data_IF_067496870966
#
_entry.id   IF_067496870966
#
_cell.length_a   1.000
_cell.length_b   1.000
_cell.length_c   1.000
_cell.angle_alpha   90.00
_cell.angle_beta   90.00
_cell.angle_gamma   90.00
#
_symmetry.space_group_name_H-M   'P 1'
#
loop_
_entity.id
_entity.type
_entity.pdbx_description
1 polymer ?
#
# COMPACT_ATOMS: atom_id res chain seq x y z
N UNK A 1 35.16 -11.00 -80.77
CA UNK A 1 34.47 -10.58 -79.21
C UNK A 1 33.86 -8.86 -79.66
N UNK A 2 35.20 -8.09 -79.06
CA UNK A 2 35.03 -6.95 -79.06
C UNK A 2 34.41 -5.81 -80.40
N UNK A 3 34.47 -6.48 -81.68
CA UNK A 3 33.25 -5.74 -83.30
C UNK A 3 31.84 -5.82 -82.54
N UNK A 4 31.41 -6.90 -81.69
CA UNK A 4 30.09 -7.48 -81.83
C UNK A 4 29.20 -6.12 -81.01
N UNK A 5 30.00 -5.90 -79.93
CA UNK A 5 29.53 -5.17 -78.84
C UNK A 5 29.40 -3.83 -79.74
N UNK A 6 30.39 -3.32 -80.40
CA UNK A 6 30.42 -1.68 -81.11
C UNK A 6 29.54 -1.23 -82.14
N UNK A 7 29.21 -2.60 -82.91
CA UNK A 7 27.86 -2.50 -84.15
C UNK A 7 26.66 -2.54 -82.83
N UNK A 8 26.23 -3.54 -82.04
CA UNK A 8 25.38 -3.22 -81.48
C UNK A 8 24.70 -1.59 -81.17
N UNK A 9 25.97 -0.95 -81.07
CA UNK A 9 25.51 0.43 -80.31
C UNK A 9 25.37 1.44 -81.11
N UNK A 10 25.62 1.44 -82.69
CA UNK A 10 25.42 1.96 -83.55
C UNK A 10 24.49 1.54 -84.24
N UNK A 11 23.43 0.91 -84.33
CA UNK A 11 22.29 0.15 -84.41
C UNK A 11 21.34 0.48 -84.04
N UNK A 12 21.41 0.81 -82.47
CA UNK A 12 20.17 1.23 -81.58
C UNK A 12 20.00 2.52 -81.64
N UNK A 13 18.75 2.76 -82.27
CA UNK A 13 18.44 4.12 -82.49
C UNK A 13 18.55 4.68 -80.89
N UNK A 14 18.83 6.19 -80.75
CA UNK A 14 18.74 7.16 -79.89
C UNK A 14 17.48 6.71 -78.82
N UNK A 15 16.02 7.00 -79.66
CA UNK A 15 14.57 6.45 -79.09
C UNK A 15 14.61 5.39 -78.51
N UNK A 16 15.67 3.89 -78.60
CA UNK A 16 15.32 2.82 -77.71
C UNK A 16 16.06 2.94 -76.41
N UNK A 17 17.11 3.65 -76.53
CA UNK A 17 18.13 3.69 -75.43
C UNK A 17 17.33 4.94 -74.38
N UNK A 18 16.59 5.79 -75.09
CA UNK A 18 15.97 6.60 -74.26
C UNK A 18 14.56 6.07 -73.79
N UNK A 19 13.82 5.51 -74.62
CA UNK A 19 12.72 4.54 -74.20
C UNK A 19 13.04 3.44 -72.76
N UNK A 20 14.47 2.74 -72.56
CA UNK A 20 15.12 1.83 -72.02
C UNK A 20 15.48 3.06 -70.57
N UNK A 21 15.81 3.80 -70.40
CA UNK A 21 16.25 4.76 -69.72
C UNK A 21 14.81 5.30 -69.07
N UNK A 22 14.44 5.98 -69.52
CA UNK A 22 12.56 6.28 -69.04
C UNK A 22 11.92 5.14 -68.16
N UNK A 23 12.07 3.87 -68.96
CA UNK A 23 11.32 2.97 -68.07
C UNK A 23 12.24 2.56 -66.72
N UNK A 24 13.70 2.69 -66.81
CA UNK A 24 14.36 2.35 -65.78
C UNK A 24 14.35 3.35 -64.30
N UNK A 25 13.53 4.58 -65.19
CA UNK A 25 13.53 5.80 -63.95
C UNK A 25 12.06 5.64 -63.49
N UNK A 26 11.22 4.79 -63.93
CA UNK A 26 9.70 4.95 -63.80
C UNK A 26 9.42 3.96 -62.96
N UNK A 27 10.17 2.67 -63.14
CA UNK A 27 10.17 1.18 -62.42
C UNK A 27 10.92 1.81 -61.20
N UNK A 28 12.25 3.21 -61.03
CA UNK A 28 12.87 3.11 -59.72
C UNK A 28 12.24 4.40 -58.82
N UNK A 29 11.07 5.22 -59.59
CA UNK A 29 9.95 6.52 -58.69
C UNK A 29 9.27 5.27 -58.22
N UNK A 30 8.92 4.47 -58.93
CA UNK A 30 7.25 3.15 -58.17
C UNK A 30 7.99 2.43 -56.78
N UNK A 31 9.46 1.76 -57.25
CA UNK A 31 10.22 0.98 -55.67
C UNK A 31 10.03 2.30 -54.57
N UNK A 32 10.32 3.85 -55.25
CA UNK A 32 10.59 4.75 -54.28
C UNK A 32 9.40 4.86 -53.84
N UNK A 33 8.41 4.69 -54.42
CA UNK A 33 6.91 5.26 -53.82
C UNK A 33 6.61 3.94 -52.85
N UNK A 34 6.54 2.40 -53.32
CA UNK A 34 5.88 1.44 -52.43
C UNK A 34 6.88 1.82 -51.00
N UNK A 35 8.16 1.64 -51.40
CA UNK A 35 8.98 1.81 -49.95
C UNK A 35 8.38 2.78 -48.89
N UNK A 36 8.54 3.88 -49.43
CA UNK A 36 7.95 5.21 -48.44
C UNK A 36 6.50 4.84 -47.92
N UNK A 37 5.51 4.38 -48.71
CA UNK A 37 4.19 4.06 -48.20
C UNK A 37 4.26 3.18 -47.41
N UNK A 38 5.24 1.69 -47.39
CA UNK A 38 5.52 1.06 -46.19
C UNK A 38 5.97 1.80 -45.41
N UNK A 39 6.95 2.63 -45.36
CA UNK A 39 7.50 3.16 -44.25
C UNK A 39 7.01 4.03 -43.48
N UNK A 40 5.76 5.00 -43.91
CA UNK A 40 4.55 5.84 -43.56
C UNK A 40 3.90 4.45 -42.72
N UNK A 41 3.30 2.92 -42.99
CA UNK A 41 2.56 2.77 -42.65
C UNK A 41 3.00 1.84 -41.48
N UNK A 42 4.10 1.95 -41.30
CA UNK A 42 4.86 0.80 -40.23
C UNK A 42 5.26 2.14 -38.92
N UNK A 43 4.87 3.64 -39.25
CA UNK A 43 5.11 4.15 -38.23
C UNK A 43 4.02 4.94 -37.86
N UNK A 44 2.79 4.51 -38.95
CA UNK A 44 1.46 4.80 -38.89
C UNK A 44 0.94 4.41 -37.27
N UNK A 45 1.76 2.83 -37.70
CA UNK A 45 1.19 1.52 -37.01
C UNK A 45 1.77 1.42 -35.43
N UNK A 46 3.02 2.29 -35.34
CA UNK A 46 3.97 2.23 -34.07
C UNK A 46 3.12 3.56 -33.60
N UNK A 47 3.07 4.45 -34.39
CA UNK A 47 1.96 5.56 -33.51
C UNK A 47 0.44 5.42 -32.93
N UNK A 48 0.19 4.91 -33.53
CA UNK A 48 -1.14 4.66 -33.69
C UNK A 48 -1.59 3.58 -32.05
N UNK A 49 -0.55 2.09 -32.11
CA UNK A 49 0.32 1.81 -31.00
C UNK A 49 0.43 2.74 -29.99
N UNK A 50 0.98 3.52 -30.10
CA UNK A 50 1.46 4.91 -28.78
C UNK A 50 0.50 5.81 -28.65
N UNK A 51 -0.45 5.73 -29.33
CA UNK A 51 -1.82 6.98 -28.97
C UNK A 51 -3.12 6.00 -28.38
N UNK A 52 -3.31 4.46 -28.05
CA UNK A 52 -3.76 3.75 -28.15
C UNK A 52 -2.98 3.16 -26.25
N UNK A 53 -2.41 4.23 -25.56
CA UNK A 53 -2.57 4.37 -24.47
C UNK A 53 -4.31 4.19 -24.18
N UNK A 54 -5.00 3.60 -24.17
CA UNK A 54 -6.62 3.80 -23.42
C UNK A 54 -6.29 4.34 -22.07
N UNK A 55 -6.73 5.69 -22.22
CA UNK A 55 -7.36 6.33 -20.69
C UNK A 55 -8.13 5.26 -20.19
N UNK A 56 -7.79 4.18 -19.22
CA UNK A 56 -8.41 3.86 -18.52
C UNK A 56 -9.67 4.28 -17.82
N UNK A 57 -10.79 4.32 -18.29
CA UNK A 57 -11.65 4.83 -16.97
C UNK A 57 -11.81 4.43 -15.76
N UNK A 58 -11.75 5.52 -14.78
CA UNK A 58 -11.57 5.40 -13.60
C UNK A 58 -12.88 4.51 -13.02
N UNK A 59 -13.16 3.00 -13.35
CA UNK A 59 -13.38 2.56 -13.29
C UNK A 59 -12.72 1.65 -12.09
N UNK A 60 -12.72 1.51 -10.63
CA UNK A 60 -12.16 0.95 -9.52
C UNK A 60 -11.69 -0.10 -10.25
N UNK A 61 -10.28 0.23 -10.00
CA UNK A 61 -9.84 -1.72 -10.59
C UNK A 61 -9.61 -2.69 -9.51
N UNK A 62 -10.68 -3.44 -9.53
CA UNK A 62 -11.14 -4.53 -9.21
C UNK A 62 -9.61 -5.06 -8.23
N UNK A 63 -9.47 -5.61 -7.16
CA UNK A 63 -8.48 -6.75 -6.86
C UNK A 63 -9.18 -8.21 -7.24
N UNK A 64 -8.06 -8.83 -8.12
CA UNK A 64 -8.60 -9.76 -8.61
C UNK A 64 -8.82 -10.89 -7.32
N UNK A 65 -9.52 -11.62 -7.54
CA UNK A 65 -9.43 -12.93 -6.54
C UNK A 65 -10.14 -12.19 -5.27
N UNK A 66 -10.80 -10.92 -5.28
CA UNK A 66 -10.87 -10.28 -3.54
C UNK A 66 -12.23 -9.15 -4.07
N UNK A 67 -13.70 -10.01 -3.75
CA UNK A 67 -14.59 -8.38 -3.95
C UNK A 67 -13.78 -7.29 -2.78
N UNK A 68 -14.86 -6.18 -3.38
CA UNK A 68 -14.78 -5.15 -2.21
C UNK A 68 -15.48 -5.09 -1.38
N UNK A 69 -16.26 -5.94 -0.64
CA UNK A 69 -16.40 -6.42 0.65
C UNK A 69 -15.08 -7.00 1.09
N UNK A 70 -14.94 -7.93 0.68
CA UNK A 70 -13.72 -8.70 1.62
C UNK A 70 -12.54 -7.60 1.54
N UNK A 71 -12.16 -6.95 0.41
CA UNK A 71 -11.52 -5.99 0.56
C UNK A 71 -11.59 -5.14 1.73
N UNK A 72 -12.64 -4.60 1.80
CA UNK A 72 -12.99 -3.47 2.80
C UNK A 72 -13.23 -4.24 4.44
N UNK A 73 -13.26 -5.25 4.55
CA UNK A 73 -13.16 -6.41 5.82
C UNK A 73 -11.63 -7.01 5.86
N UNK A 74 -11.07 -6.74 5.32
CA UNK A 74 -9.13 -7.27 5.70
C UNK A 74 -9.08 -6.06 5.95
N UNK A 75 -9.04 -4.84 5.30
CA UNK A 75 -8.21 -3.89 5.69
C UNK A 75 -8.86 -2.77 7.13
N UNK A 76 -10.09 -3.16 7.35
CA UNK A 76 -11.25 -2.49 8.49
C UNK A 76 -11.04 -3.54 9.81
N UNK A 77 -10.26 -4.54 9.38
CA UNK A 77 -10.12 -5.41 10.45
C UNK A 77 -8.67 -5.39 11.16
N UNK A 78 -8.05 -4.91 10.55
CA UNK A 78 -6.41 -4.55 10.51
C UNK A 78 -6.57 -3.70 11.74
N UNK A 79 -5.96 -4.29 13.17
CA UNK A 79 -6.02 -3.39 14.63
C UNK A 79 -4.70 -2.64 14.27
N UNK A 80 -5.54 -1.06 14.08
CA UNK A 80 -4.27 0.23 14.53
C UNK A 80 -4.49 0.40 15.87
N UNK A 81 -5.25 -0.57 16.59
CA UNK A 81 -4.97 -0.17 18.08
C UNK A 81 -3.89 0.36 18.72
N UNK A 82 -3.70 0.86 20.13
CA UNK A 82 -2.19 1.10 20.68
C UNK A 82 -1.88 -0.53 20.75
N UNK A 83 -0.88 -0.49 20.27
CA UNK A 83 0.22 -2.02 19.96
C UNK A 83 1.65 -1.13 20.93
N UNK A 84 2.10 -2.64 21.57
CA UNK A 84 3.24 -2.36 22.67
C UNK A 84 4.17 -1.31 21.52
N UNK A 85 4.64 -0.16 22.15
CA UNK A 85 5.49 0.13 21.45
C UNK A 85 7.08 -0.35 21.68
N UNK A 86 7.44 -1.81 22.19
CA UNK A 86 8.58 -2.50 22.47
C UNK A 86 8.05 -3.99 21.15
N UNK A 87 7.23 -3.14 20.36
CA UNK A 87 7.05 -4.46 19.33
C UNK A 87 7.47 -4.77 18.59
N UNK A 88 7.91 -5.95 18.68
CA UNK A 88 9.05 -6.80 17.36
C UNK A 88 9.63 -6.25 16.52
N UNK A 89 8.22 -5.45 16.02
CA UNK A 89 9.16 -4.79 14.75
C UNK A 89 9.87 -3.69 14.83
N UNK A 90 11.14 -4.13 14.66
CA UNK A 90 11.75 -3.02 14.11
C UNK A 90 11.80 -2.16 12.84
N UNK A 91 10.63 -1.99 11.97
CA UNK A 91 10.44 -1.47 10.81
C UNK A 91 11.05 -0.18 11.11
N UNK A 92 11.67 0.36 9.73
CA UNK A 92 12.17 2.00 9.41
C UNK A 92 11.16 3.23 9.72
N UNK A 93 10.95 3.69 10.82
CA UNK A 93 9.91 4.68 11.05
C UNK A 93 10.65 6.04 10.41
N UNK A 94 9.41 6.79 9.25
CA UNK A 94 9.82 7.50 8.49
C UNK A 94 8.86 8.99 8.97
N UNK A 95 9.28 9.85 9.50
CA UNK A 95 7.71 10.97 9.24
C UNK A 95 8.57 12.59 8.93
N UNK A 96 7.48 12.93 8.27
CA UNK A 96 7.95 14.20 7.46
C UNK A 96 6.54 15.12 7.70
N UNK A 97 7.52 16.47 8.10
CA UNK A 97 6.70 17.48 7.86
C UNK A 97 7.06 18.52 7.30
N UNK A 98 5.86 18.92 6.56
CA UNK A 98 5.92 19.90 5.35
C UNK A 98 6.71 19.46 4.45
N UNK A 99 6.87 18.11 3.77
CA UNK A 99 7.64 17.16 2.79
C UNK A 99 9.47 17.38 3.50
N UNK A 100 9.45 17.97 4.39
CA UNK A 100 11.13 17.92 5.33
C UNK A 100 11.01 16.66 6.37
N UNK A 101 12.08 16.14 5.64
CA UNK A 101 12.13 14.54 6.56
C UNK A 101 12.66 15.24 8.03
N UNK A 102 12.15 14.25 8.93
CA UNK A 102 12.42 14.72 10.75
C UNK A 102 13.79 13.55 10.93
N UNK A 103 14.43 14.21 11.30
CA UNK A 103 15.68 13.10 11.80
C UNK A 103 15.30 12.11 13.16
N UNK A 104 15.22 11.14 12.90
CA UNK A 104 15.34 10.12 14.06
C UNK A 104 16.27 10.28 15.32
N UNK A 105 17.33 11.05 15.01
CA UNK A 105 18.13 11.55 16.02
C UNK A 105 17.54 11.97 17.10
N UNK A 106 17.03 13.30 16.44
CA UNK A 106 16.10 14.35 17.60
C UNK A 106 14.87 13.70 18.29
N UNK A 107 14.14 12.97 17.66
CA UNK A 107 12.96 12.23 18.30
C UNK A 107 13.72 11.98 19.61
N UNK A 108 14.51 10.69 18.97
CA UNK A 108 15.74 10.04 19.94
C UNK A 108 16.24 10.91 21.62
N UNK A 109 16.47 12.15 21.00
CA UNK A 109 17.20 12.53 22.05
C UNK A 109 16.16 13.02 22.97
N UNK A 110 15.42 13.37 22.35
CA UNK A 110 13.95 14.48 23.28
C UNK A 110 12.97 12.93 24.23
N UNK A 111 12.82 11.82 23.78
CA UNK A 111 12.04 10.88 24.34
C UNK A 111 13.76 10.77 25.28
N UNK A 112 14.63 10.57 25.33
CA UNK A 112 15.78 10.13 26.48
C UNK A 112 15.19 11.43 27.66
N UNK A 113 15.65 12.55 26.87
CA UNK A 113 15.26 13.45 27.86
C UNK A 113 14.19 13.39 28.83
N UNK A 114 13.08 13.33 28.13
CA UNK A 114 11.74 13.07 29.05
C UNK A 114 11.82 11.93 29.79
N UNK A 115 12.33 10.71 29.55
CA UNK A 115 12.45 9.60 30.62
C UNK A 115 13.23 9.85 31.76
N UNK A 116 14.76 10.58 31.87
CA UNK A 116 15.05 11.10 32.76
C UNK A 116 14.21 12.38 33.55
N UNK A 117 13.24 13.05 33.27
CA UNK A 117 12.40 13.90 33.42
C UNK A 117 11.60 13.23 34.82
N UNK A 118 10.40 11.80 33.90
CA UNK A 118 10.18 10.72 34.43
C UNK A 118 10.93 10.43 35.52
N UNK A 119 11.78 9.83 35.31
CA UNK A 119 13.09 9.21 36.48
C UNK A 119 13.12 9.80 37.23
N UNK A 120 13.64 11.10 37.67
CA UNK A 120 13.72 12.39 38.67
C UNK A 120 12.33 12.89 39.09
N UNK A 121 10.76 11.83 38.80
CA UNK A 121 9.80 12.73 38.84
C UNK A 121 9.65 14.17 39.24
N UNK A 122 10.66 15.04 37.86
CA UNK A 122 10.16 16.22 38.20
C UNK A 122 9.18 16.57 37.13
N UNK A 123 8.03 17.72 37.48
CA UNK A 123 7.00 18.20 36.56
C UNK A 123 7.34 18.55 35.70
N UNK A 124 6.82 18.25 34.10
CA UNK A 124 6.39 18.91 33.07
C UNK A 124 5.12 19.17 32.94
N UNK A 125 4.91 20.05 32.48
CA UNK A 125 3.46 20.79 32.24
C UNK A 125 2.62 19.77 30.75
N UNK A 126 3.60 19.90 29.51
CA UNK A 126 3.25 19.35 28.60
C UNK A 126 3.31 17.46 28.81
N UNK A 127 3.74 16.84 29.09
CA UNK A 127 4.23 15.53 29.54
C UNK A 127 2.91 15.39 30.61
N UNK A 128 2.25 16.17 31.46
CA UNK A 128 1.24 16.24 32.23
C UNK A 128 -0.45 16.16 30.97
N UNK A 129 -0.23 16.88 30.37
CA UNK A 129 -1.46 17.22 29.37
C UNK A 129 -1.31 16.01 28.52
N UNK A 130 -0.19 15.18 27.76
CA UNK A 130 -0.32 13.88 27.47
C UNK A 130 -0.84 12.90 28.34
N UNK A 131 -0.45 12.64 29.58
CA UNK A 131 -0.77 12.00 30.37
C UNK A 131 -2.47 11.93 30.46
N UNK A 132 -2.86 12.90 30.87
CA UNK A 132 -4.34 13.42 31.27
C UNK A 132 -4.69 13.16 30.33
N UNK A 133 -4.69 13.29 29.06
CA UNK A 133 -5.50 12.61 27.56
C UNK A 133 -5.63 11.19 27.53
N UNK A 134 -4.08 10.69 27.41
CA UNK A 134 -4.62 9.65 27.80
C UNK A 134 -5.33 9.03 28.41
N UNK A 135 -5.34 9.05 30.10
CA UNK A 135 -6.34 8.28 30.82
C UNK A 135 -7.55 8.95 30.28
N UNK A 136 -8.02 10.30 29.97
CA UNK A 136 -9.24 10.05 29.62
C UNK A 136 -9.80 9.75 28.04
N UNK A 137 -8.78 8.99 27.62
CA UNK A 137 -8.99 8.55 26.13
C UNK A 137 -9.13 6.52 26.31
N UNK A 138 -8.61 6.43 27.43
CA UNK A 138 -8.14 5.14 27.87
C UNK A 138 -9.57 4.29 28.53
N UNK A 139 -10.23 3.60 27.86
CA UNK A 139 -11.36 2.65 27.91
C UNK A 139 -10.51 1.28 27.91
N UNK A 140 -9.61 1.28 27.28
CA UNK A 140 -8.82 -0.18 26.55
C UNK A 140 -7.61 -0.88 26.66
N UNK A 141 -7.23 -0.03 27.48
CA UNK A 141 -5.25 -1.13 27.56
C UNK A 141 -4.88 -1.90 28.15
N UNK A 142 -5.20 -3.34 27.58
CA UNK A 142 -4.83 -4.42 27.61
C UNK A 142 -2.84 -4.77 27.60
N UNK A 143 -2.37 -3.84 27.75
CA UNK A 143 -0.95 -3.82 27.87
C UNK A 143 -0.52 -3.08 28.91
N UNK A 144 0.17 -4.55 30.14
CA UNK A 144 1.12 -3.82 31.19
C UNK A 144 2.05 -2.77 31.36
N UNK A 145 1.99 -2.04 29.92
CA UNK A 145 3.14 -0.81 29.58
C UNK A 145 2.56 -0.47 28.58
N UNK A 146 2.26 1.30 28.78
CA UNK A 146 1.95 2.30 27.98
C UNK A 146 1.62 4.03 28.21
N UNK A 147 1.44 4.09 29.07
CA UNK A 147 0.93 5.31 29.35
C UNK A 147 1.70 6.54 29.25
N UNK A 148 2.90 6.29 30.57
CA UNK A 148 4.20 7.00 30.16
C UNK A 148 5.30 6.96 29.10
N UNK A 149 5.23 6.12 28.41
CA UNK A 149 6.05 5.76 27.57
C UNK A 149 5.61 6.30 25.69
N UNK A 150 4.34 6.65 26.13
CA UNK A 150 3.70 6.54 25.10
C UNK A 150 3.38 8.09 25.46
N UNK A 151 2.85 8.52 26.55
CA UNK A 151 3.12 10.06 27.05
C UNK A 151 4.26 10.92 26.58
N UNK A 152 5.47 10.20 26.86
CA UNK A 152 7.02 10.41 26.33
C UNK A 152 6.94 10.46 24.92
N UNK A 153 6.47 9.63 23.89
CA UNK A 153 6.78 9.57 22.59
C UNK A 153 5.99 10.73 22.05
N UNK A 154 4.66 10.78 22.65
CA UNK A 154 3.49 12.32 22.53
C UNK A 154 4.43 13.64 22.50
N UNK A 155 4.70 13.47 23.90
CA UNK A 155 5.70 14.93 24.07
C UNK A 155 6.62 15.36 23.09
N UNK A 156 7.58 14.22 22.82
CA UNK A 156 8.91 13.93 21.77
C UNK A 156 8.72 14.71 20.57
N UNK A 157 7.48 13.90 20.19
CA UNK A 157 6.70 14.30 19.12
C UNK A 157 6.36 15.81 18.47
N UNK A 158 5.82 16.45 20.12
CA UNK A 158 5.15 17.68 19.90
C UNK A 158 6.43 18.75 19.77
N UNK A 159 7.13 18.77 20.87
CA UNK A 159 8.20 19.44 20.57
C UNK A 159 8.65 19.23 19.05
N UNK A 160 8.88 17.85 18.63
CA UNK A 160 9.71 18.12 17.29
C UNK A 160 8.62 18.61 16.35
N UNK A 161 7.38 18.35 16.52
CA UNK A 161 6.44 19.98 15.45
C UNK A 161 7.00 20.88 15.75
N UNK A 162 6.65 21.65 17.04
CA UNK A 162 7.04 22.81 17.02
C UNK A 162 8.54 23.06 16.66
N UNK A 163 9.48 22.65 16.55
CA UNK A 163 10.84 22.75 15.96
C UNK A 163 10.46 23.14 14.51
N UNK A 164 9.39 22.30 13.90
CA UNK A 164 9.32 22.22 12.21
C UNK A 164 7.81 22.89 11.35
N UNK A 165 7.05 22.91 12.36
CA UNK A 165 6.09 24.01 12.17
C UNK A 165 6.46 25.20 12.47
N UNK A 166 7.09 26.05 13.71
CA UNK A 166 6.66 27.42 13.41
C UNK A 166 5.59 28.19 14.30
N UNK A 167 5.09 26.89 15.19
CA UNK A 167 3.99 27.79 16.05
C UNK A 167 2.24 26.84 15.34
N UNK A 168 2.65 25.80 14.36
CA UNK A 168 1.26 25.21 13.70
C UNK A 168 1.34 23.76 13.80
N UNK A 169 1.51 23.32 15.58
CA UNK A 169 1.77 21.82 15.69
C UNK A 169 0.21 21.53 15.64
N UNK A 170 0.49 19.74 15.24
CA UNK A 170 -0.64 19.49 15.44
C UNK A 170 -1.50 19.18 16.47
N UNK A 171 -2.62 18.73 16.84
CA UNK A 171 -3.34 18.88 18.20
C UNK A 171 -3.31 17.31 18.84
N UNK A 172 -2.72 17.43 19.88
CA UNK A 172 -2.53 16.10 20.63
C UNK A 172 -3.27 15.07 20.20
N UNK A 173 -4.49 15.02 19.72
CA UNK A 173 -5.51 13.75 18.70
C UNK A 173 -4.60 13.51 17.47
N UNK A 174 -4.09 14.29 16.64
CA UNK A 174 -3.16 13.99 15.59
C UNK A 174 -2.44 13.14 16.01
N UNK A 175 -1.55 13.56 16.54
CA UNK A 175 -0.08 13.21 17.62
C UNK A 175 -0.08 11.84 17.68
N UNK A 176 -1.16 11.67 18.74
CA UNK A 176 -1.69 9.97 19.48
C UNK A 176 -2.38 8.97 18.24
N UNK A 177 -2.68 10.06 17.36
CA UNK A 177 -3.48 8.99 16.30
C UNK A 177 -2.20 8.45 15.44
N UNK A 178 -1.22 8.95 15.53
CA UNK A 178 0.01 8.68 14.70
C UNK A 178 0.57 7.73 15.12
N UNK A 179 0.88 7.69 16.92
CA UNK A 179 1.71 7.13 17.30
C UNK A 179 0.65 5.45 17.05
N UNK A 180 -0.39 5.27 16.80
CA UNK A 180 -1.04 4.29 17.15
C UNK A 180 -0.55 3.36 15.28
N UNK A 181 -0.15 4.09 14.94
CA UNK A 181 0.18 3.79 13.05
C UNK A 181 1.66 3.68 13.26
N UNK A 182 2.91 3.71 14.33
CA UNK A 182 4.20 3.81 13.89
C UNK A 182 4.42 2.06 14.24
N UNK A 183 3.78 1.40 15.21
CA UNK A 183 4.10 -0.21 15.75
C UNK A 183 3.22 -0.75 15.14
N UNK A 184 2.12 -0.89 14.37
CA UNK A 184 1.08 -1.83 14.20
C UNK A 184 1.71 -3.02 12.61
N UNK A 185 1.40 -3.99 13.27
CA UNK A 185 1.72 -4.98 12.60
C UNK A 185 0.63 -5.58 11.27
N UNK A 186 -1.11 -4.73 11.83
CA UNK A 186 -1.82 -4.91 11.26
C UNK A 186 -1.98 -4.88 9.71
N UNK A 187 -1.70 -3.59 9.22
CA UNK A 187 -1.12 -3.37 7.87
C UNK A 187 -0.56 -4.39 6.90
N UNK A 188 0.40 -4.94 7.34
CA UNK A 188 1.61 -5.97 6.79
C UNK A 188 0.92 -6.95 6.94
N UNK A 189 -0.56 -7.24 7.47
CA UNK A 189 -1.05 -8.94 7.46
C UNK A 189 -1.98 -8.53 6.76
N UNK A 190 -2.39 -7.51 6.86
CA UNK A 190 -3.90 -7.28 5.87
C UNK A 190 -3.34 -7.04 4.12
N UNK A 191 -1.93 -6.32 4.21
CA UNK A 191 -1.53 -6.76 2.85
C UNK A 191 -0.83 -8.33 2.18
N UNK A 192 -0.11 -8.48 3.59
CA UNK A 192 0.15 -10.42 2.96
C UNK A 192 -1.32 -11.12 2.90
N UNK A 193 -2.03 -10.93 3.21
CA UNK A 193 -3.59 -11.16 3.48
C UNK A 193 -4.35 -11.19 1.72
N UNK A 194 -4.18 -10.10 0.92
CA UNK A 194 -4.37 -9.16 -0.19
C UNK A 194 -3.78 -10.32 -1.13
N UNK A 195 -2.11 -10.73 -0.88
CA UNK A 195 -1.08 -10.96 -1.73
C UNK A 195 -1.45 -12.25 -1.61
N UNK A 196 -2.17 -13.02 -0.77
CA UNK A 196 -2.45 -14.46 -0.33
C UNK A 196 -3.85 -14.83 -1.32
N UNK A 197 -4.85 -13.66 -1.62
CA UNK A 197 -6.14 -13.92 -2.16
C UNK A 197 -6.04 -13.99 -3.73
N UNK A 198 -4.33 -12.84 -3.89
CA UNK A 198 -3.95 -13.24 -4.93
C UNK A 198 -2.99 -14.26 -6.55
N UNK A 199 -2.92 -14.95 -5.11
CA UNK A 199 -2.36 -15.91 -5.39
C UNK A 199 -3.13 -17.07 -5.75
N UNK A 200 -3.57 -17.76 -6.84
CA UNK A 200 -4.09 -19.07 -7.36
C UNK A 200 -4.00 -20.23 -7.21
N UNK A 201 -2.44 -20.76 -6.83
CA UNK A 201 -2.09 -22.00 -6.76
C UNK A 201 -1.51 -21.82 -5.55
N UNK A 202 -1.48 -22.73 -4.52
CA UNK A 202 -0.81 -22.75 -2.82
C UNK A 202 -0.23 -23.94 -3.01
N UNK A 203 -0.57 -25.01 -3.85
CA UNK A 203 0.22 -25.92 -4.03
C UNK A 203 1.52 -25.59 -4.46
N UNK A 204 2.13 -24.93 -5.44
CA UNK A 204 2.93 -24.76 -6.26
C UNK A 204 3.93 -23.54 -5.51
N UNK A 205 2.89 -22.63 -4.70
CA UNK A 205 3.52 -20.88 -4.55
C UNK A 205 3.03 -21.04 -2.97
N UNK A 206 3.88 -20.27 -2.01
CA UNK A 206 3.59 -19.57 -1.27
C UNK A 206 4.40 -18.52 -0.77
N UNK A 207 3.36 -17.88 -0.11
CA UNK A 207 4.63 -16.25 0.24
C UNK A 207 5.09 -16.23 1.76
N UNK A 208 6.47 -16.01 1.30
CA UNK A 208 7.25 -16.07 2.92
C UNK A 208 8.03 -14.84 2.73
N UNK A 209 8.30 -14.47 4.25
CA UNK A 209 9.05 -13.25 4.88
C UNK A 209 10.00 -13.04 4.59
N UNK A 210 10.65 -11.46 4.22
CA UNK A 210 12.03 -11.41 3.83
C UNK A 210 12.09 -10.83 5.17
N UNK A 211 13.90 -10.72 5.09
CA UNK A 211 14.77 -10.00 6.32
C UNK A 211 14.32 -8.72 6.24
N UNK A 212 13.58 -8.21 4.75
CA UNK A 212 13.73 -6.36 4.99
C UNK A 212 12.40 -6.19 5.95
N UNK A 213 12.87 -5.23 7.07
CA UNK A 213 11.98 -4.11 7.61
C UNK A 213 10.78 -3.09 6.76
N UNK A 214 9.57 -3.51 7.24
CA UNK A 214 8.51 -2.82 6.57
C UNK A 214 8.93 -1.26 6.84
N UNK A 215 8.56 -0.21 5.56
CA UNK A 215 9.19 1.31 5.96
C UNK A 215 7.46 1.73 6.04
N UNK A 216 7.34 2.51 7.29
CA UNK A 216 6.15 3.08 7.77
C UNK A 216 7.00 4.64 7.85
N UNK A 217 5.65 5.41 6.95
CA UNK A 217 6.38 6.89 6.06
C UNK A 217 4.91 7.41 6.84
N UNK A 218 5.18 8.08 8.13
CA UNK A 218 4.26 9.41 8.22
C UNK A 218 4.30 10.93 7.64
N UNK A 219 3.42 11.07 7.19
CA UNK A 219 3.68 12.77 6.85
C UNK A 219 2.58 13.51 7.02
N UNK A 220 3.18 14.72 7.64
CA UNK A 220 2.25 15.97 8.00
C UNK A 220 2.10 17.09 7.05
N UNK A 221 1.26 17.65 7.19
CA UNK A 221 1.01 19.52 6.57
C UNK A 221 0.60 20.33 7.18
N UNK A 222 1.26 20.91 7.43
CA UNK A 222 0.27 22.37 8.44
C UNK A 222 -1.00 23.06 7.39
N UNK A 223 -0.64 23.02 5.93
CA UNK A 223 -2.00 23.23 5.65
C UNK A 223 -2.97 22.76 5.15
N UNK A 224 -2.81 21.51 5.94
CA UNK A 224 -3.99 20.56 6.68
C UNK A 224 -3.81 20.32 7.98
N UNK A 225 -4.17 21.14 8.86
CA UNK A 225 -3.76 20.43 10.14
C UNK A 225 -4.53 19.42 10.36
N UNK A 226 -5.64 18.82 10.16
CA UNK A 226 -6.46 17.74 10.85
C UNK A 226 -6.50 16.83 10.07
N UNK A 227 -5.24 16.59 9.10
CA UNK A 227 -5.02 15.18 8.36
C UNK A 227 -3.59 14.81 8.39
N UNK A 228 -3.17 13.44 8.46
CA UNK A 228 -1.99 13.38 7.84
C UNK A 228 -2.09 11.91 6.95
N UNK A 229 -0.83 11.82 6.45
CA UNK A 229 -0.75 10.82 5.29
C UNK A 229 -0.35 9.62 6.38
N UNK A 230 -0.61 7.83 5.88
CA UNK A 230 0.27 7.26 6.07
C UNK A 230 0.84 6.06 5.26
N UNK A 231 1.62 5.77 4.77
CA UNK A 231 2.56 4.73 4.09
C UNK A 231 2.86 3.81 4.33
N UNK A 232 2.60 3.23 4.24
CA UNK A 232 3.41 1.49 5.15
C UNK A 232 3.74 0.89 4.01
N UNK A 233 4.69 0.21 3.59
CA UNK A 233 5.36 -0.42 2.41
C UNK A 233 6.19 -1.56 3.23
N UNK A 234 6.02 -2.56 2.45
CA UNK A 234 7.23 -3.72 3.05
C UNK A 234 7.65 -4.92 2.01
N UNK A 235 8.18 -5.99 1.61
CA UNK A 235 8.95 -6.71 0.87
C UNK A 235 8.13 -8.00 1.44
N UNK A 236 7.83 -8.87 0.57
CA UNK A 236 7.34 -10.34 0.78
C UNK A 236 7.91 -11.34 -0.61
N UNK A 237 8.40 -12.73 -0.15
CA UNK A 237 8.90 -13.27 -1.23
C UNK A 237 7.68 -14.48 -1.62
N UNK A 238 7.56 -14.41 -3.23
CA UNK A 238 7.29 -15.58 -3.98
C UNK A 238 8.27 -16.17 -3.62
N UNK A 239 7.85 -17.91 -2.95
CA UNK A 239 8.68 -18.97 -3.61
C UNK A 239 7.85 -19.95 -3.95
N UNK A 240 8.82 -20.70 -4.99
CA UNK A 240 8.32 -21.81 -5.48
C UNK A 240 8.50 -23.60 -4.61
N UNK A 241 7.05 -24.05 -4.73
CA UNK A 241 7.05 -25.36 -4.00
C UNK A 241 7.83 -26.40 -5.20
N UNK A 242 8.66 -26.49 -5.60
CA UNK A 242 9.18 -27.26 -6.62
C UNK A 242 10.87 -27.74 -5.45
N UNK A 243 11.14 -29.25 -6.40
CA UNK A 243 12.63 -29.76 -5.84
C UNK A 243 13.60 -28.86 -5.73
N UNK A 244 14.01 -27.32 -6.73
CA UNK A 244 14.54 -26.67 -6.66
C UNK A 244 13.81 -25.02 -6.12
N UNK A 245 13.74 -24.74 -4.81
CA UNK A 245 12.72 -23.67 -4.94
C UNK A 245 13.56 -22.33 -5.04
N UNK A 246 12.45 -21.66 -6.10
CA UNK A 246 12.62 -19.93 -6.35
C UNK A 246 12.36 -18.91 -5.53
N UNK A 247 12.81 -17.60 -5.01
CA UNK A 247 12.70 -16.59 -4.36
C UNK A 247 12.24 -15.44 -5.81
N UNK A 248 10.90 -15.01 -5.04
CA UNK A 248 10.99 -13.71 -6.17
C UNK A 248 10.79 -12.67 -5.48
N UNK A 249 11.10 -11.43 -4.60
CA UNK A 249 10.36 -10.75 -4.20
C UNK A 249 9.22 -9.64 -4.65
N UNK A 250 8.31 -9.29 -3.72
CA UNK A 250 7.48 -8.57 -4.47
C UNK A 250 7.37 -7.42 -2.75
N UNK A 251 7.10 -6.33 -3.82
CA UNK A 251 7.04 -4.78 -3.04
C UNK A 251 5.23 -4.50 -2.83
N UNK A 252 4.67 -4.46 -1.29
CA UNK A 252 3.91 -3.91 -1.20
C UNK A 252 3.69 -2.92 -0.65
N UNK A 253 2.44 -2.37 -0.53
CA UNK A 253 2.21 -0.79 0.23
C UNK A 253 1.07 -0.31 0.12
N UNK A 254 0.70 0.17 1.39
CA UNK A 254 -0.90 0.84 1.45
C UNK A 254 -0.49 1.69 1.81
N UNK A 255 -1.39 3.13 0.95
CA UNK A 255 -1.30 4.75 1.85
C UNK A 255 -2.90 5.15 1.99
N UNK A 256 -2.48 5.68 2.96
CA UNK A 256 -4.00 6.15 3.58
C UNK A 256 -4.04 7.78 3.97
N UNK A 257 -4.81 8.67 3.55
CA UNK A 257 -4.86 10.04 4.30
C UNK A 257 -6.18 9.70 5.36
N UNK A 258 -6.14 10.60 6.01
CA UNK A 258 -6.71 9.90 7.27
C UNK A 258 -6.87 11.21 7.66
N UNK A 259 -8.17 11.63 7.66
CA UNK A 259 -8.47 12.94 8.41
C UNK A 259 -9.37 12.54 10.10
N UNK A 260 -8.84 13.47 10.64
CA UNK A 260 -9.47 13.29 12.19
C UNK A 260 -10.99 14.27 12.51
N UNK A 261 -11.66 14.29 13.20
CA UNK A 261 -12.58 15.46 13.05
C UNK A 261 -12.28 15.85 14.81
N UNK A 262 -12.86 17.33 14.77
CA UNK A 262 -12.58 17.99 15.94
C UNK A 262 -12.73 17.17 17.55
N UNK A 263 -13.82 16.82 17.66
CA UNK A 263 -14.58 15.71 18.65
C UNK A 263 -13.80 14.19 18.45
N UNK A 264 -13.20 14.07 20.00
CA UNK A 264 -12.86 13.02 19.78
C UNK A 264 -13.66 11.64 19.58
N UNK A 265 -15.01 11.94 20.02
CA UNK A 265 -15.91 10.96 20.09
C UNK A 265 -16.23 10.50 18.51
N UNK A 266 -15.98 11.27 17.84
CA UNK A 266 -16.04 10.77 16.08
C UNK A 266 -14.93 10.03 15.27
N UNK A 267 -15.30 8.81 14.92
CA UNK A 267 -14.51 8.12 14.03
C UNK A 267 -13.56 8.75 13.03
N UNK A 268 -12.44 8.08 13.20
CA UNK A 268 -11.41 8.68 12.17
C UNK A 268 -11.71 8.54 10.89
N UNK A 269 -12.01 9.53 9.56
CA UNK A 269 -11.81 9.30 7.93
C UNK A 269 -11.04 8.94 7.24
N UNK A 270 -10.91 8.04 7.02
CA UNK A 270 -9.75 7.43 5.86
C UNK A 270 -10.41 8.00 4.58
N UNK A 271 -10.46 9.72 4.27
CA UNK A 271 -10.50 10.09 2.97
C UNK A 271 -10.06 9.51 1.80
N UNK A 272 -8.90 9.39 1.79
CA UNK A 272 -8.52 8.48 0.87
C UNK A 272 -7.65 7.08 0.64
N UNK A 273 -7.53 6.18 0.24
CA UNK A 273 -7.07 4.93 0.57
C UNK A 273 -6.19 4.33 -0.64
N UNK A 274 -5.00 3.93 -0.81
CA UNK A 274 -4.30 2.90 -2.24
C UNK A 274 -3.90 1.65 -2.07
N UNK A 275 -3.67 1.11 -2.53
CA UNK A 275 -2.62 -0.13 -2.04
C UNK A 275 -2.09 -0.38 -3.64
N UNK A 276 -0.59 -0.41 -3.55
CA UNK A 276 0.38 -0.48 -4.60
C UNK A 276 1.00 -2.09 -4.38
N UNK A 277 1.37 -3.21 -5.50
CA UNK A 277 1.72 -3.81 -5.62
C UNK A 277 2.47 -4.19 -6.93
N UNK A 278 4.22 -4.56 -6.52
CA UNK A 278 4.89 -4.78 -7.38
C UNK A 278 5.61 -6.18 -7.38
N UNK A 279 5.44 -6.59 -8.93
CA UNK A 279 5.96 -7.88 -8.94
C UNK A 279 6.87 -7.86 -10.08
N UNK A 280 7.74 -6.30 -10.69
CA UNK A 280 8.25 -6.16 -11.63
C UNK A 280 9.93 -7.73 -11.37
N UNK A 281 10.29 -8.11 -10.44
CA UNK A 281 10.89 -8.92 -10.25
C UNK A 281 10.93 -10.73 -10.57
N UNK A 282 9.27 -10.75 -10.63
CA UNK A 282 8.69 -11.98 -10.94
C UNK A 282 8.86 -12.50 -12.49
N UNK A 283 9.40 -13.19 -13.16
CA UNK A 283 9.05 -13.76 -14.82
C UNK A 283 7.83 -13.83 -14.97
N UNK A 284 7.08 -13.21 -16.15
CA UNK A 284 5.66 -13.57 -17.02
C UNK A 284 5.10 -15.03 -16.85
N UNK A 285 6.13 -15.88 -16.97
CA UNK A 285 5.40 -17.01 -16.76
C UNK A 285 5.12 -17.91 -15.64
N UNK A 286 5.76 -17.57 -14.59
CA UNK A 286 5.41 -17.35 -13.40
C UNK A 286 4.87 -16.55 -12.56
N UNK A 287 4.30 -15.63 -12.87
CA UNK A 287 3.35 -14.80 -12.44
C UNK A 287 1.97 -14.72 -13.24
N UNK A 288 1.64 -15.71 -14.56
CA UNK A 288 0.85 -15.97 -15.38
C UNK A 288 0.01 -17.36 -14.40
N UNK A 289 1.09 -17.89 -13.66
CA UNK A 289 0.65 -19.34 -12.80
C UNK A 289 0.53 -18.98 -11.33
N UNK A 290 0.79 -17.84 -11.45
CA UNK A 290 0.78 -17.58 -9.66
C UNK A 290 -0.41 -16.82 -9.70
N UNK A 291 -1.22 -16.22 -10.54
CA UNK A 291 -2.07 -15.44 -10.44
C UNK A 291 -3.16 -15.54 -11.13
N UNK A 292 -4.42 -14.82 -10.15
CA UNK A 292 -5.67 -15.09 -11.13
C UNK A 292 -6.34 -14.37 -12.95
N UNK A 293 -6.11 -15.27 -13.36
CA UNK A 293 -6.54 -14.88 -14.54
C UNK A 293 -6.68 -13.63 -15.34
N UNK A 294 -7.69 -13.48 -14.67
CA UNK A 294 -8.53 -11.67 -15.03
C UNK A 294 -7.66 -10.45 -15.07
N UNK A 295 -6.67 -10.69 -13.86
CA UNK A 295 -5.57 -9.78 -13.64
C UNK A 295 -4.79 -9.46 -14.47
N UNK A 296 -4.40 -10.04 -15.94
CA UNK A 296 -3.11 -9.92 -16.77
C UNK A 296 -3.52 -9.42 -18.14
N UNK A 297 -4.95 -9.45 -17.83
CA UNK A 297 -5.77 -9.04 -19.36
C UNK A 297 -5.56 -8.09 -20.20
N UNK A 298 -5.11 -6.86 -19.31
CA UNK A 298 -5.38 -5.29 -19.54
C UNK A 298 -3.71 -4.89 -18.97
N UNK A 299 -2.87 -6.09 -18.47
CA UNK A 299 -1.19 -5.10 -17.76
C UNK A 299 -0.77 -5.31 -19.24
N UNK A 300 0.21 -4.08 -19.72
CA UNK A 300 1.34 -4.06 -20.54
C UNK A 300 2.17 -4.76 -19.78
N UNK A 301 3.15 -5.49 -20.91
CA UNK A 301 4.59 -6.35 -20.16
C UNK A 301 5.43 -5.15 -19.39
N UNK A 302 5.20 -3.82 -19.59
CA UNK A 302 5.93 -2.84 -18.72
C UNK A 302 5.48 -2.18 -17.96
N UNK A 303 4.79 -2.79 -17.49
CA UNK A 303 3.58 -2.10 -16.14
C UNK A 303 3.52 -3.31 -15.21
N UNK A 304 4.36 -3.48 -14.19
CA UNK A 304 3.71 -4.37 -13.28
C UNK A 304 4.04 -4.09 -11.57
N UNK A 305 3.32 -2.55 -11.98
CA UNK A 305 2.57 -2.15 -10.87
C UNK A 305 1.85 -1.99 -10.89
N UNK A 306 0.71 -2.36 -9.64
CA UNK A 306 -0.56 -2.33 -9.80
C UNK A 306 -1.14 -1.56 -8.47
N UNK A 307 -2.29 -0.42 -9.39
CA UNK A 307 -2.64 0.50 -8.17
C UNK A 307 -3.98 0.24 -7.62
N UNK A 308 -4.90 -0.04 -6.77
CA UNK A 308 -5.96 -0.10 -6.25
C UNK A 308 -6.43 1.21 -5.78
N UNK A 309 -7.09 1.94 -6.23
CA UNK A 309 -8.06 2.77 -5.14
C UNK A 309 -9.05 2.17 -4.09
N UNK A 310 -8.80 2.39 -2.97
CA UNK A 310 -9.68 1.82 -1.95
C UNK A 310 -10.83 2.98 -1.78
N UNK A 311 -12.24 2.23 -1.26
CA UNK A 311 -13.15 3.61 -1.33
C UNK A 311 -12.65 4.10 0.31
N UNK A 312 -13.44 5.06 0.33
CA UNK A 312 -13.62 5.64 1.90
C UNK A 312 -14.29 4.94 2.46
N UNK A 313 -13.45 5.26 4.01
CA UNK A 313 -14.02 4.15 4.50
C UNK A 313 -14.02 4.50 6.34
N UNK A 314 -14.61 4.65 7.14
CA UNK A 314 -14.47 4.99 8.97
C UNK A 314 -13.68 3.76 9.50
N UNK A 315 -12.67 4.19 9.74
CA UNK A 315 -12.54 2.94 11.17
C UNK A 315 -13.43 3.39 12.59
N UNK A 316 -14.60 3.17 12.76
CA UNK A 316 -14.77 3.06 14.09
C UNK A 316 -13.45 2.71 14.86
N UNK A 317 -12.69 3.17 16.31
CA UNK A 317 -12.33 3.01 16.96
C UNK A 317 -13.28 1.77 17.51
N UNK A 318 -13.10 0.36 17.33
CA UNK A 318 -14.31 -0.20 17.92
C UNK A 318 -13.58 -0.60 19.50
N UNK A 319 -14.18 0.58 20.57
CA UNK A 319 -14.70 -0.12 21.33
C UNK A 319 -15.61 -1.20 21.21
N UNK A 320 -15.18 -2.17 21.50
CA UNK A 320 -15.92 -3.78 21.09
C UNK A 320 -16.94 -3.64 22.59
N UNK A 321 -18.21 -2.86 22.55
CA UNK A 321 -19.28 -2.81 23.28
C UNK A 321 -19.96 -2.89 22.29
N UNK A 322 -20.63 -3.50 21.30
CA UNK A 322 -21.74 -3.56 20.50
C UNK A 322 -21.85 -5.09 19.77
N UNK A 323 -21.11 -5.95 20.40
CA UNK A 323 -21.74 -7.38 19.18
C UNK A 323 -21.72 -8.29 20.64
N UNK A 324 -22.66 -8.26 21.76
CA UNK A 324 -22.91 -9.06 22.59
C UNK A 324 -24.48 -8.95 22.18
N UNK A 325 -25.15 -9.69 21.15
CA UNK A 325 -25.96 -9.73 20.68
C UNK A 325 -27.21 -9.94 22.23
N UNK A 326 -27.96 -9.58 22.43
CA UNK A 326 -29.00 -10.20 23.74
C UNK A 326 -30.02 -10.77 22.88
N UNK A 327 -29.60 -11.60 22.11
CA UNK A 327 -29.95 -13.32 21.73
C UNK A 327 -29.18 -14.05 22.68
N UNK A 328 -28.61 -14.15 23.09
CA UNK A 328 -27.58 -14.82 23.91
C UNK A 328 -28.09 -15.01 25.52
N UNK A 329 -29.19 -14.06 25.79
CA UNK A 329 -29.24 -13.64 27.39
C UNK A 329 -30.40 -13.73 28.21
N UNK A 330 -31.27 -14.52 27.03
CA UNK A 330 -32.77 -15.16 27.78
C UNK A 330 -32.63 -16.72 27.26
N UNK A 331 -31.80 -17.76 27.34
CA UNK A 331 -31.97 -18.99 27.48
C UNK A 331 -31.22 -19.21 28.68
N UNK A 332 -31.36 -18.94 29.81
CA UNK A 332 -31.22 -19.65 31.29
C UNK A 332 -31.35 -18.60 32.36
N UNK A 333 -32.73 -18.59 32.45
CA UNK A 333 -33.76 -18.62 33.65
C UNK A 333 -34.76 -18.81 33.60
N UNK A 334 -34.74 -20.02 33.86
CA UNK A 334 -36.02 -21.25 34.21
C UNK A 334 -35.91 -22.14 35.41
N UNK A 335 -35.59 -21.67 36.52
CA UNK A 335 -36.60 -22.34 37.56
C UNK A 335 -36.23 -23.84 38.04
N UNK A 336 -34.80 -23.57 39.08
CA UNK A 336 -35.84 -24.59 40.36
C UNK A 336 -34.60 -24.24 41.30
N UNK A 337 -35.21 -23.79 42.37
CA UNK A 337 -35.03 -23.64 43.87
C UNK A 337 -35.69 -25.01 44.39
N UNK A 338 -35.01 -26.11 45.17
CA UNK A 338 -35.40 -26.80 46.14
C UNK A 338 -35.06 -26.50 47.56
N UNK A 339 -35.98 -26.01 48.51
CA UNK A 339 -35.70 -26.15 49.87
C UNK A 339 -35.02 -27.43 50.45
N UNK A 340 -34.21 -27.08 51.04
CA UNK A 340 -34.04 -28.42 52.36
C UNK A 340 -34.17 -28.13 53.58
N UNK A 341 -35.20 -28.93 53.70
CA UNK A 341 -35.64 -28.57 55.09
C UNK A 341 -35.61 -30.25 55.64
N UNK A 342 -35.31 -30.25 57.06
CA UNK A 342 -34.45 -31.35 58.12
C UNK A 342 -35.17 -32.55 58.11
N UNK A 343 -34.14 -33.21 58.66
CA UNK A 343 -34.20 -34.30 59.32
C UNK A 343 -35.08 -35.68 58.69
N UNK A 344 -34.55 -37.08 58.69
CA UNK A 344 -34.03 -37.81 59.97
C UNK A 344 -33.61 -39.45 59.32
N UNK A 345 -32.51 -39.86 60.85
CA UNK A 345 -32.57 -41.14 61.01
C UNK A 345 -32.46 -42.54 60.21
N UNK A 346 -31.72 -43.21 60.37
CA UNK A 346 -31.78 -44.41 59.97
C UNK A 346 -31.32 -45.16 58.75
N UNK A 347 -30.27 -45.91 58.25
CA UNK A 347 -29.61 -47.56 59.50
C UNK A 347 -28.09 -47.68 58.41
#
# INVERSE_FOLDING_TARGET
>A
MLPIVLQLYNSMSQKYCLTIWAFITSFTIVIIAITVFYLTLLMYKKLSSVVRSKTIPPTIQVIPGLSQSNLSQIISSADTTVQSTISPHNGNLYLYINNTAVSFKTIKYLIKCYKTIVDNQEHNPLLTTHVSYLEESIAHCNSYFCEIDRAILGVSLDNTFGLYTGGQEPNIHIIHHMINYMYTTSYINALSNIINNILNDPSRYRLINTAARPDIIISYNTLKPDQFSLNVIFERSLKTIEKKPRIYPIIAGIRFIISLPQDISEPAQYSRGKIFLNFSNIPYRVMSRAVYRPAICNISKEDIEIIYDLPDFTTQHTSSIEQISEDMLITHNTTNTPSLENSTRQR
#
